data_IF_568773309942
#
_entry.id   IF_568773309942
#
_cell.length_a   1.000
_cell.length_b   1.000
_cell.length_c   1.000
_cell.angle_alpha   90.00
_cell.angle_beta   90.00
_cell.angle_gamma   90.00
#
_symmetry.space_group_name_H-M   'P 1'
#
loop_
_entity.id
_entity.type
_entity.pdbx_description
1 polymer ?
#
# COMPACT_ATOMS: atom_id res chain seq x y z
N UNK A 1 16.24 23.25 -23.02
CA UNK A 1 15.22 21.82 -22.50
C UNK A 1 13.96 22.04 -21.68
N UNK A 2 12.77 21.75 -22.16
CA UNK A 2 12.04 21.75 -21.03
C UNK A 2 12.10 20.24 -20.36
N UNK A 3 11.23 20.80 -19.25
CA UNK A 3 11.21 19.74 -18.31
C UNK A 3 10.04 18.42 -18.44
N UNK A 4 10.72 17.09 -18.06
CA UNK A 4 9.08 16.50 -17.45
C UNK A 4 9.59 16.06 -16.31
N UNK A 5 8.56 16.76 -15.67
CA UNK A 5 8.78 16.79 -14.00
C UNK A 5 7.06 15.24 -14.55
N UNK A 6 7.73 13.63 -14.14
CA UNK A 6 6.31 12.75 -14.24
C UNK A 6 6.14 13.19 -13.03
N UNK A 7 5.02 13.75 -12.58
CA UNK A 7 4.23 13.66 -11.00
C UNK A 7 3.68 12.21 -11.43
N UNK A 8 4.21 11.76 -10.71
CA UNK A 8 3.66 10.30 -10.35
C UNK A 8 2.42 10.20 -9.19
N UNK A 9 1.33 10.16 -9.47
CA UNK A 9 0.39 10.14 -9.19
C UNK A 9 0.24 9.35 -7.75
N UNK A 10 -0.23 10.06 -6.68
CA UNK A 10 -0.79 8.90 -5.51
C UNK A 10 -2.07 8.02 -6.05
N UNK A 11 -1.90 6.93 -6.40
CA UNK A 11 -2.72 6.20 -6.33
C UNK A 11 -3.88 5.82 -5.16
N UNK A 12 -5.10 6.60 -4.90
CA UNK A 12 -5.54 6.21 -3.92
C UNK A 12 -6.74 4.73 -4.14
N UNK A 13 -6.60 4.00 -3.93
CA UNK A 13 -8.03 2.42 -3.88
C UNK A 13 -8.32 2.31 -2.44
N UNK A 14 -9.75 2.56 -2.76
CA UNK A 14 -10.78 2.26 -1.89
C UNK A 14 -10.88 0.88 -1.96
N UNK A 15 -10.94 -0.03 -0.63
CA UNK A 15 -11.67 -1.52 -0.65
C UNK A 15 -13.09 -1.50 -0.33
N UNK A 16 -14.22 -1.52 -0.23
CA UNK A 16 -15.38 -1.95 0.27
C UNK A 16 -15.36 -3.32 1.11
N UNK A 17 -14.89 -2.94 2.32
CA UNK A 17 -15.05 -4.37 3.26
C UNK A 17 -16.13 -4.10 4.71
N UNK A 18 -16.97 -5.10 4.40
CA UNK A 18 -18.15 -4.77 5.21
C UNK A 18 -17.76 -4.52 7.04
N UNK A 19 -17.01 -3.71 7.35
CA UNK A 19 -16.55 -3.25 8.63
C UNK A 19 -17.67 -3.97 9.53
N UNK A 20 -17.43 -4.74 10.48
CA UNK A 20 -18.63 -5.36 11.03
C UNK A 20 -18.13 -4.63 13.22
N UNK A 21 -19.17 -4.15 13.04
CA UNK A 21 -19.43 -3.32 14.33
C UNK A 21 -18.32 -3.10 15.54
N UNK A 22 -17.06 -1.81 14.52
CA UNK A 22 -16.29 -1.57 15.20
C UNK A 22 -15.40 -0.18 14.46
N UNK A 23 -15.58 0.98 14.69
CA UNK A 23 -15.14 1.89 13.70
C UNK A 23 -13.92 2.24 13.59
N UNK A 24 -13.12 1.19 13.51
CA UNK A 24 -11.73 1.20 13.77
C UNK A 24 -10.70 1.20 12.67
N UNK A 25 -10.03 2.04 12.37
CA UNK A 25 -9.02 2.20 11.20
C UNK A 25 -8.17 0.92 11.25
N UNK A 26 -7.91 -0.20 9.94
CA UNK A 26 -7.08 -0.90 9.88
C UNK A 26 -6.06 -0.40 10.38
N UNK A 27 -4.93 -1.64 11.43
CA UNK A 27 -3.87 -1.65 11.74
C UNK A 27 -2.58 -1.76 10.27
N UNK A 28 -1.94 -1.44 10.48
CA UNK A 28 -0.71 -1.42 9.85
C UNK A 28 -0.67 -2.69 9.26
N UNK A 29 -0.67 -3.94 9.95
CA UNK A 29 -0.34 -5.37 10.14
C UNK A 29 -1.29 -5.56 9.76
N UNK A 30 -3.14 -5.18 9.28
CA UNK A 30 -3.97 -5.49 9.01
C UNK A 30 -3.95 -6.40 7.83
N UNK A 31 -4.56 -7.65 7.56
CA UNK A 31 -4.88 -8.29 6.42
C UNK A 31 -4.72 -7.53 5.05
N UNK A 32 -5.89 -6.96 5.32
CA UNK A 32 -6.93 -6.00 4.76
C UNK A 32 -6.00 -4.79 4.48
N UNK A 33 -4.94 -4.20 4.86
CA UNK A 33 -4.23 -3.44 5.09
C UNK A 33 -2.78 -3.91 4.17
N UNK A 34 -2.32 -5.22 4.46
CA UNK A 34 -0.90 -5.33 3.59
C UNK A 34 -1.45 -6.13 2.26
N UNK A 35 -2.65 -6.82 2.13
CA UNK A 35 -3.14 -6.75 0.78
C UNK A 35 -3.10 -5.47 -0.19
N UNK A 36 -4.08 -4.65 0.53
CA UNK A 36 -4.22 -3.19 -0.31
C UNK A 36 -2.71 -2.83 -0.56
N UNK A 37 -1.75 -2.76 -0.23
CA UNK A 37 -0.41 -2.28 -0.25
C UNK A 37 0.36 -2.97 -1.34
N UNK A 38 -0.11 -4.81 -1.27
CA UNK A 38 0.77 -5.19 -2.32
C UNK A 38 -0.17 -4.75 -4.03
N UNK A 39 -1.32 -5.16 -3.50
CA UNK A 39 -1.72 -4.83 -4.71
C UNK A 39 -1.39 -3.56 -5.66
N UNK A 40 -1.71 -2.61 -4.82
CA UNK A 40 -0.83 -0.95 -5.03
C UNK A 40 0.17 -1.15 -5.44
N UNK A 41 1.31 -1.86 -4.81
CA UNK A 41 2.79 -2.17 -5.75
C UNK A 41 2.70 -2.82 -6.90
N UNK A 42 1.42 -4.02 -6.78
CA UNK A 42 1.68 -4.85 -8.77
C UNK A 42 1.16 -3.48 -10.03
N UNK A 43 0.15 -3.12 -9.15
CA UNK A 43 -0.31 -2.18 -10.17
C UNK A 43 0.70 -1.13 -10.60
N UNK A 44 1.73 -0.54 -9.68
CA UNK A 44 2.43 0.49 -10.30
C UNK A 44 3.57 -0.16 -11.10
N UNK A 45 4.34 -1.66 -10.56
CA UNK A 45 5.30 -2.62 -11.42
C UNK A 45 4.10 -2.55 -13.06
N UNK A 46 2.80 -2.91 -12.65
CA UNK A 46 1.74 -3.22 -14.29
C UNK A 46 2.22 -1.61 -14.78
N UNK A 47 2.28 -0.39 -14.32
CA UNK A 47 2.07 0.84 -15.13
C UNK A 47 3.52 1.20 -15.93
N UNK A 48 5.24 0.58 -14.69
CA UNK A 48 6.04 0.85 -15.38
C UNK A 48 6.69 -0.32 -16.51
N UNK A 49 6.24 -1.39 -16.33
CA UNK A 49 6.69 -2.37 -17.39
C UNK A 49 5.90 -3.03 -18.25
N UNK A 50 4.84 -3.05 -17.94
CA UNK A 50 3.55 -3.53 -18.37
C UNK A 50 2.59 -4.92 -17.60
N UNK A 51 1.10 -4.86 -17.42
CA UNK A 51 0.10 -5.14 -16.38
C UNK A 51 0.75 -7.31 -16.91
N UNK A 52 1.11 -7.79 -18.35
CA UNK A 52 1.59 -8.99 -18.41
C UNK A 52 2.71 -9.36 -17.70
N UNK A 53 4.15 -8.71 -17.92
CA UNK A 53 4.93 -8.54 -17.21
C UNK A 53 5.08 -8.82 -15.80
N UNK A 54 4.07 -7.94 -14.84
CA UNK A 54 4.03 -7.39 -13.72
C UNK A 54 3.46 -8.92 -12.92
N UNK A 55 2.44 -9.49 -13.88
CA UNK A 55 2.16 -10.89 -13.32
C UNK A 55 3.38 -12.00 -12.83
N UNK A 56 4.32 -11.80 -13.61
CA UNK A 56 5.42 -12.65 -12.84
C UNK A 56 6.07 -12.60 -11.43
N UNK A 57 5.12 -11.46 -10.81
CA UNK A 57 5.85 -10.51 -9.92
C UNK A 57 4.85 -10.93 -8.40
N UNK A 58 5.34 -11.27 -7.06
CA UNK A 58 4.34 -11.73 -6.02
C UNK A 58 5.30 -10.72 -4.87
N UNK A 59 4.36 -9.78 -4.24
CA UNK A 59 5.02 -9.57 -3.19
C UNK A 59 4.28 -10.05 -1.82
N UNK A 60 5.58 -9.40 -0.88
CA UNK A 60 5.52 -9.67 1.17
C UNK A 60 5.69 -8.36 1.92
N UNK A 61 5.25 -7.90 2.70
CA UNK A 61 5.53 -7.09 3.36
C UNK A 61 6.41 -7.67 4.74
N UNK A 62 7.62 -6.84 4.94
CA UNK A 62 8.22 -7.81 6.51
C UNK A 62 8.49 -6.32 7.39
N UNK A 63 8.98 -6.45 8.33
CA UNK A 63 9.31 -5.17 9.34
C UNK A 63 8.20 -4.25 9.55
N UNK A 64 7.23 -4.44 9.08
CA UNK A 64 6.14 -3.66 9.54
C UNK A 64 5.92 -3.22 10.59
N UNK A 65 5.72 -1.65 10.84
CA UNK A 65 5.62 -0.72 12.01
C UNK A 65 5.52 0.29 12.13
N UNK A 66 4.01 0.60 12.99
CA UNK A 66 3.97 2.04 13.19
C UNK A 66 4.57 3.08 13.70
N UNK A 67 4.41 3.70 12.98
CA UNK A 67 5.47 5.17 13.32
C UNK A 67 4.41 6.32 14.11
N UNK A 68 3.34 6.48 13.81
CA UNK A 68 2.76 7.48 14.51
C UNK A 68 1.13 6.88 14.21
N UNK A 69 0.27 7.05 15.07
CA UNK A 69 -1.35 7.42 14.63
C UNK A 69 -1.66 9.11 15.73
N UNK A 70 -3.33 9.16 14.90
CA UNK A 70 -3.62 10.47 14.78
C UNK A 70 -4.87 9.65 15.85
N UNK A 71 -4.69 10.08 17.14
CA UNK A 71 -5.90 10.09 18.10
C UNK A 71 -6.86 10.94 18.05
N UNK A 72 -7.32 11.72 16.78
CA UNK A 72 -8.83 12.26 16.65
C UNK A 72 -9.17 11.58 15.33
N UNK A 73 -8.32 11.11 14.68
CA UNK A 73 -8.62 9.95 13.72
C UNK A 73 -8.87 8.59 13.83
N UNK A 74 -7.86 8.01 14.46
CA UNK A 74 -7.72 6.50 14.06
C UNK A 74 -6.62 6.48 13.27
N UNK A 75 -5.98 7.29 12.54
CA UNK A 75 -5.37 7.06 10.79
C UNK A 75 -3.68 6.69 11.68
N UNK A 76 -3.73 5.77 10.62
CA UNK A 76 -1.83 4.89 11.17
C UNK A 76 -0.80 5.54 10.06
N UNK A 77 0.22 6.16 10.60
CA UNK A 77 1.71 6.16 9.60
C UNK A 77 2.60 5.01 9.70
N UNK A 78 2.42 4.02 8.43
CA UNK A 78 3.26 2.73 8.40
C UNK A 78 4.67 2.77 8.22
N UNK A 79 5.67 1.75 8.13
CA UNK A 79 6.62 1.30 7.16
C UNK A 79 6.96 0.03 7.67
N UNK A 80 7.17 -0.82 6.27
CA UNK A 80 8.07 -1.68 5.70
C UNK A 80 9.24 -1.68 4.95
N UNK A 81 9.42 -3.19 4.63
CA UNK A 81 10.19 -3.33 3.79
C UNK A 81 8.96 -4.38 2.75
N UNK A 82 9.08 -3.66 1.84
CA UNK A 82 8.48 -4.66 0.37
C UNK A 82 9.31 -5.16 -0.32
N UNK A 83 9.03 -6.75 -0.08
CA UNK A 83 9.97 -7.52 -0.78
C UNK A 83 9.47 -7.72 -2.06
N UNK A 84 9.83 -8.21 -3.22
CA UNK A 84 9.42 -8.20 -4.74
C UNK A 84 10.55 -9.78 -4.65
N UNK A 85 9.09 -10.49 -4.96
CA UNK A 85 9.79 -11.86 -5.82
C UNK A 85 8.78 -12.27 -7.27
N UNK A 86 10.62 -12.22 -7.88
CA UNK A 86 9.81 -12.63 -9.08
C UNK A 86 9.96 -14.28 -9.36
N UNK A 87 9.08 -14.62 -10.49
CA UNK A 87 8.70 -16.18 -10.53
C UNK A 87 10.13 -16.70 -11.02
N UNK A 88 10.81 -16.15 -11.28
CA UNK A 88 12.27 -16.83 -12.16
C UNK A 88 12.81 -17.37 -10.98
N UNK A 89 13.00 -16.47 -9.31
CA UNK A 89 13.89 -16.85 -8.47
C UNK A 89 14.82 -15.62 -8.08
N UNK A 90 14.21 -14.59 -8.65
CA UNK A 90 15.08 -13.43 -7.96
C UNK A 90 14.04 -12.94 -7.41
N UNK A 91 14.76 -11.89 -5.99
CA UNK A 91 14.28 -11.52 -5.25
C UNK A 91 14.89 -9.97 -5.21
N UNK A 92 14.09 -9.10 -4.52
CA UNK A 92 14.84 -7.59 -3.82
C UNK A 92 13.88 -7.00 -2.95
N UNK A 93 14.57 -6.00 -2.10
CA UNK A 93 13.28 -5.47 -1.40
C UNK A 93 13.66 -3.88 -1.20
N UNK A 94 12.58 -3.29 -0.64
CA UNK A 94 12.66 -1.40 -0.77
C UNK A 94 11.92 -1.28 0.29
N UNK A 95 12.97 -0.07 1.17
CA UNK A 95 11.83 0.34 2.39
C UNK A 95 10.32 0.93 1.63
N UNK A 96 9.38 0.72 2.13
CA UNK A 96 8.43 2.08 2.13
C UNK A 96 8.01 2.09 2.93
N UNK A 97 6.63 3.36 3.25
CA UNK A 97 6.26 4.02 3.77
C UNK A 97 4.29 4.09 3.78
N UNK A 98 3.53 4.11 4.48
CA UNK A 98 2.56 4.21 3.98
C UNK A 98 1.21 4.57 5.08
N UNK A 99 0.02 4.94 4.19
CA UNK A 99 -0.56 5.22 5.55
C UNK A 99 -1.67 5.28 5.60
N UNK A 100 -3.12 4.49 6.68
CA UNK A 100 -4.63 4.02 6.72
C UNK A 100 -4.75 4.87 7.55
N UNK A 101 -6.13 5.35 6.65
CA UNK A 101 -7.08 6.32 7.28
C UNK A 101 -8.67 6.04 6.78
N UNK A 102 -9.43 5.91 7.66
CA UNK A 102 -10.98 5.62 7.86
C UNK A 102 -11.76 6.54 7.08
N UNK A 103 -12.50 6.22 6.25
CA UNK A 103 -14.03 7.52 6.04
C UNK A 103 -14.26 8.10 7.32
N UNK A 104 -15.34 8.98 6.64
CA UNK A 104 -16.02 9.97 7.48
C UNK A 104 -16.75 8.77 8.07
N UNK A 105 -17.93 8.23 7.40
CA UNK A 105 -18.89 7.42 7.35
C UNK A 105 -18.35 5.61 7.82
N UNK A 106 -17.30 5.64 8.03
CA UNK A 106 -16.87 4.71 8.89
C UNK A 106 -16.91 3.41 8.18
N UNK A 107 -17.31 3.44 6.63
CA UNK A 107 -17.49 2.24 5.91
C UNK A 107 -16.30 2.14 5.24
N UNK A 108 -15.37 2.53 4.65
CA UNK A 108 -13.99 2.34 3.84
C UNK A 108 -12.73 2.96 4.49
N UNK A 109 -11.57 2.61 3.89
CA UNK A 109 -10.62 3.29 4.70
C UNK A 109 -9.71 3.10 3.22
N UNK A 110 -8.63 4.04 3.34
CA UNK A 110 -7.63 4.19 2.55
C UNK A 110 -6.37 3.80 2.80
N UNK A 111 -5.79 3.49 1.86
CA UNK A 111 -3.98 3.03 1.90
C UNK A 111 -3.38 4.20 0.73
N UNK A 112 -2.50 4.92 1.38
CA UNK A 112 -1.42 5.11 0.31
C UNK A 112 0.29 4.97 0.63
N UNK A 113 0.42 4.60 -0.32
CA UNK A 113 2.08 3.98 -0.39
C UNK A 113 2.67 5.03 -1.05
N UNK A 114 4.19 4.95 -0.71
CA UNK A 114 5.22 5.97 -1.18
C UNK A 114 6.71 5.09 -0.93
N UNK A 115 7.60 5.64 -1.84
CA UNK A 115 8.61 4.22 -2.08
C UNK A 115 7.91 3.71 -2.99
N UNK A 116 7.45 3.86 -3.64
CA UNK A 116 7.21 2.16 -5.22
C UNK A 116 7.56 3.30 -6.49
#
# INVERSE_FOLDING_TARGET
MKNKLIKVGVISIGALSLFGCGNDVPTCSAKETQDLVKQIANEEMGNQIGVEAASNFTYSLKGIRTTDENDKTGAFKCAADLYIHAANGGENDIPITYTVEGTDDGKEFYVNVFGL
#
